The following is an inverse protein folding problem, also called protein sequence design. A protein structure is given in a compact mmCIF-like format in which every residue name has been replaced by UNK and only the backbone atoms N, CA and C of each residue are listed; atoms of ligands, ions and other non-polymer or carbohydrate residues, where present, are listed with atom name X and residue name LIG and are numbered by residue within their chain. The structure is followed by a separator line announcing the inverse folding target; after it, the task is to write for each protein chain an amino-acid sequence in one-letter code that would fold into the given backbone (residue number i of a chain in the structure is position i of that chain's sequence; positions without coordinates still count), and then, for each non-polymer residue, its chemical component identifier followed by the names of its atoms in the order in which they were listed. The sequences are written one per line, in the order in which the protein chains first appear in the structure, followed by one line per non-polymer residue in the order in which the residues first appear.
data_IF_813101092490
#
_entry.id   IF_813101092490
#
_cell.length_a   1.000
_cell.length_b   1.000
_cell.length_c   1.000
_cell.angle_alpha   90.00
_cell.angle_beta   90.00
_cell.angle_gamma   90.00
#
_symmetry.space_group_name_H-M   'P 1'
#
loop_
_entity.id
_entity.type
_entity.pdbx_description
1 polymer ?
#
# COMPACT_ATOMS: atom_id res chain seq x y z
N UNK A 1 -3.42 -4.45 8.36
CA UNK A 1 -3.79 -4.23 6.99
C UNK A 1 -2.89 -5.02 5.96
N UNK A 2 -3.34 -5.21 4.81
CA UNK A 2 -3.34 -6.31 3.45
C UNK A 2 -2.85 -4.86 2.41
N UNK A 3 -2.51 -3.68 2.40
CA UNK A 3 -1.88 -3.06 1.69
C UNK A 3 -0.72 -1.58 2.07
N UNK A 4 0.09 -1.31 0.83
CA UNK A 4 0.80 -0.75 1.36
C UNK A 4 0.85 0.62 0.43
N UNK A 5 0.93 1.92 1.39
CA UNK A 5 0.85 3.14 0.25
C UNK A 5 1.96 4.42 0.93
N UNK A 6 2.83 4.60 -0.04
CA UNK A 6 3.29 6.05 0.49
C UNK A 6 2.81 7.12 -0.53
N UNK A 7 2.79 8.45 0.43
CA UNK A 7 2.30 9.58 -0.15
C UNK A 7 2.90 10.77 0.34
N UNK A 8 3.40 11.61 -0.98
CA UNK A 8 4.27 12.57 -0.36
C UNK A 8 3.11 13.80 -0.84
N UNK A 9 3.23 14.88 0.59
CA UNK A 9 2.40 16.13 0.86
C UNK A 9 2.94 17.08 1.18
N UNK A 10 2.69 18.14 0.80
CA UNK A 10 2.62 19.42 1.55
C UNK A 10 1.89 20.04 2.29
N UNK A 11 2.40 20.11 3.93
CA UNK A 11 1.22 20.23 4.67
C UNK A 11 1.41 22.33 5.16
N UNK A 12 0.75 22.98 4.88
CA UNK A 12 1.06 24.63 5.22
C UNK A 12 -0.28 25.06 6.45
N UNK A 13 0.54 25.41 7.49
CA UNK A 13 -0.90 25.47 8.76
C UNK A 13 -1.69 24.29 8.80
N UNK A 14 -3.32 24.76 7.68
CA UNK A 14 -4.04 23.72 7.52
C UNK A 14 -4.65 23.06 6.36
N UNK A 15 -3.79 23.28 5.25
CA UNK A 15 -3.96 23.51 4.20
C UNK A 15 -2.86 21.95 4.11
N UNK A 16 -3.72 21.00 3.64
CA UNK A 16 -3.00 19.49 2.92
C UNK A 16 -3.34 19.23 1.52
N UNK A 17 -1.87 19.18 0.47
CA UNK A 17 -1.67 18.79 -0.74
C UNK A 17 -1.40 17.41 -0.42
N UNK A 18 -1.61 16.63 -1.18
CA UNK A 18 -0.88 16.00 -1.92
C UNK A 18 -0.69 16.06 -3.24
N UNK A 19 0.95 15.51 -2.88
CA UNK A 19 1.48 15.63 -4.34
C UNK A 19 1.60 14.30 -4.82
N UNK A 20 1.67 13.34 -4.32
CA UNK A 20 1.61 11.95 -5.11
C UNK A 20 1.23 10.45 -3.84
N UNK A 21 0.72 10.03 -4.79
CA UNK A 21 0.72 8.96 -3.92
C UNK A 21 0.73 7.35 -4.54
N UNK A 22 1.54 6.60 -4.13
CA UNK A 22 1.77 4.92 -4.94
C UNK A 22 1.19 3.89 -3.82
N UNK A 23 0.86 2.91 -4.24
CA UNK A 23 0.76 1.68 -3.31
C UNK A 23 0.42 0.72 -3.74
N UNK A 24 0.41 -0.68 -2.88
CA UNK A 24 -0.01 -1.88 -3.68
C UNK A 24 -0.86 -2.51 -2.67
N UNK A 25 -2.24 -2.96 -3.01
CA UNK A 25 -3.07 -3.67 -2.46
C UNK A 25 -2.72 -4.96 -1.93
N UNK A 26 -1.75 -5.67 -2.51
CA UNK A 26 -0.93 -6.80 -2.06
C UNK A 26 0.08 -6.98 -1.67
N UNK A 27 0.88 -5.99 -0.85
CA UNK A 27 1.54 -5.85 0.25
C UNK A 27 1.69 -5.21 1.28
N UNK A 28 1.05 -5.90 2.38
CA UNK A 28 1.23 -5.82 3.61
C UNK A 28 1.02 -6.83 5.07
N UNK A 29 0.90 -6.67 6.00
CA UNK A 29 1.31 -7.69 6.81
C UNK A 29 0.87 -8.99 6.82
N UNK A 30 -0.57 -9.20 6.24
CA UNK A 30 -0.90 -10.48 5.39
C UNK A 30 0.41 -11.15 4.51
N UNK A 31 0.60 -10.43 3.74
CA UNK A 31 1.57 -11.54 3.12
C UNK A 31 3.03 -11.58 3.96
N UNK A 32 3.24 -10.95 4.86
CA UNK A 32 4.64 -11.09 6.44
C UNK A 32 3.86 -12.35 6.94
N UNK A 33 2.80 -12.80 7.20
CA UNK A 33 2.72 -14.08 8.05
C UNK A 33 2.23 -15.13 6.79
N UNK A 34 2.03 -14.41 5.76
CA UNK A 34 2.12 -16.04 4.80
C UNK A 34 3.63 -16.75 4.70
N UNK A 35 4.70 -15.40 4.93
CA UNK A 35 5.51 -16.35 4.55
C UNK A 35 6.15 -17.17 5.98
N UNK A 36 5.68 -16.46 6.91
CA UNK A 36 5.78 -16.88 8.51
C UNK A 36 4.95 -18.27 8.56
N UNK A 37 3.94 -18.40 8.14
CA UNK A 37 3.16 -19.89 7.80
C UNK A 37 4.55 -20.99 6.47
N UNK A 38 5.15 -20.21 5.83
CA UNK A 38 5.56 -20.90 4.86
C UNK A 38 7.14 -21.59 5.79
N UNK A 39 7.43 -20.49 6.76
CA UNK A 39 8.84 -21.26 7.23
C UNK A 39 8.33 -22.14 8.52
N UNK A 40 7.32 -21.67 9.43
CA UNK A 40 6.44 -23.10 9.80
C UNK A 40 6.36 -23.85 9.58
N UNK A 41 5.77 -24.57 8.52
CA UNK A 41 5.53 -25.45 7.31
C UNK A 41 6.55 -26.39 7.43
N UNK A 42 7.98 -25.64 7.22
CA UNK A 42 9.18 -26.00 6.51
C UNK A 42 9.83 -26.82 7.94
N UNK A 43 9.68 -25.70 9.16
CA UNK A 43 10.34 -26.21 10.41
C UNK A 43 9.62 -27.56 10.99
N UNK A 44 8.58 -27.59 10.68
CA UNK A 44 7.36 -28.62 11.67
C UNK A 44 7.74 -29.50 10.28
N UNK A 45 8.28 -29.62 9.07
CA UNK A 45 8.17 -30.28 8.02
C UNK A 45 9.50 -31.75 8.28
N UNK A 46 10.39 -30.46 9.01
CA UNK A 46 11.84 -30.78 9.12
C UNK A 46 12.21 -31.53 10.45
N UNK A 47 10.94 -31.36 11.50
CA UNK A 47 10.82 -31.82 12.42
C UNK A 47 9.84 -33.32 12.51
N UNK A 48 8.81 -33.43 11.38
CA UNK A 48 8.15 -34.65 11.89
C UNK A 48 8.11 -35.26 10.66
N UNK A 49 8.46 -35.08 9.48
CA UNK A 49 8.37 -35.53 7.97
C UNK A 49 7.27 -35.20 7.35
N UNK A 50 6.18 -34.49 7.68
CA UNK A 50 5.10 -34.38 7.39
C UNK A 50 5.03 -32.69 7.34
N UNK A 51 4.07 -31.89 6.32
CA UNK A 51 3.89 -30.36 6.82
C UNK A 51 3.06 -30.16 7.36
N UNK A 52 2.36 -28.95 7.65
CA UNK A 52 1.61 -28.32 8.48
C UNK A 52 0.30 -28.77 7.23
N UNK A 53 -1.37 -28.65 7.90
CA UNK A 53 -2.68 -29.06 6.97
C UNK A 53 -2.99 -27.52 6.85
N UNK A 54 -2.01 -27.21 5.70
CA UNK A 54 -2.54 -25.71 5.21
C UNK A 54 -4.18 -25.71 4.28
N UNK A 55 -4.40 -26.75 4.08
CA UNK A 55 -5.72 -26.69 3.21
C UNK A 55 -6.65 -27.01 4.27
N UNK A 56 -7.15 -27.78 5.39
CA UNK A 56 -8.33 -27.34 6.50
C UNK A 56 -8.17 -25.76 7.52
N UNK A 57 -6.34 -25.97 7.91
CA UNK A 57 -6.05 -24.84 8.93
C UNK A 57 -5.40 -23.68 8.65
N UNK A 58 -5.12 -23.26 7.63
CA UNK A 58 -4.41 -22.30 7.34
C UNK A 58 -4.84 -21.11 7.79
N UNK A 59 -5.96 -20.44 8.30
CA UNK A 59 -6.37 -19.52 9.18
C UNK A 59 -5.45 -19.46 10.35
N UNK A 60 -5.98 -20.62 11.11
CA UNK A 60 -5.36 -21.29 12.52
C UNK A 60 -3.66 -20.68 12.31
N UNK A 61 -3.07 -21.12 11.36
CA UNK A 61 -1.90 -20.39 10.91
C UNK A 61 -1.52 -18.91 10.66
N UNK A 62 -2.50 -18.77 10.03
CA UNK A 62 -2.13 -17.27 9.73
C UNK A 62 -2.24 -16.58 11.36
N UNK A 63 -2.79 -16.58 11.83
CA UNK A 63 -3.29 -15.88 13.64
C UNK A 63 -2.02 -16.36 13.98
N UNK A 64 -1.11 -17.64 14.38
CA UNK A 64 -0.51 -18.03 14.60
C UNK A 64 0.91 -17.06 14.37
N UNK A 65 1.23 -16.81 12.82
CA UNK A 65 2.42 -16.70 12.68
C UNK A 65 2.33 -14.98 12.66
N UNK A 66 0.59 -14.16 12.94
CA UNK A 66 0.69 -12.89 13.48
C UNK A 66 1.33 -12.53 14.49
N UNK A 67 1.08 -13.24 15.44
CA UNK A 67 1.54 -13.59 17.08
C UNK A 67 2.97 -14.02 16.70
N UNK A 68 3.81 -14.25 16.09
CA UNK A 68 4.82 -14.72 15.53
C UNK A 68 5.99 -13.40 15.26
N UNK A 69 5.11 -12.74 14.45
CA UNK A 69 5.61 -11.28 13.17
C UNK A 69 5.64 -10.36 14.64
N UNK A 70 4.80 -10.14 15.47
CA UNK A 70 4.69 -8.97 16.47
C UNK A 70 5.33 -9.29 17.55
N UNK A 71 5.73 -10.79 17.93
CA UNK A 71 7.15 -11.07 18.94
C UNK A 71 8.20 -10.64 18.48
N UNK A 72 8.01 -11.18 17.19
CA UNK A 72 9.62 -11.02 16.29
C UNK A 72 10.12 -9.35 16.20
N UNK A 73 9.21 -8.17 16.24
CA UNK A 73 9.22 -7.05 15.88
C UNK A 73 10.31 -6.25 17.52
N UNK A 74 9.86 -7.36 18.49
CA UNK A 74 10.72 -6.60 19.73
C UNK A 74 11.75 -7.49 20.10
N UNK A 75 11.56 -9.07 19.84
CA UNK A 75 12.51 -10.20 20.16
C UNK A 75 13.46 -10.41 18.82
N UNK A 76 14.65 -10.95 19.02
CA UNK A 76 15.41 -11.34 17.93
C UNK A 76 14.99 -13.04 17.65
N UNK A 77 14.29 -13.92 18.98
CA UNK A 77 13.79 -15.12 18.08
C UNK A 77 12.42 -15.33 19.25
N UNK A 78 11.48 -16.32 18.66
CA UNK A 78 10.32 -16.34 19.20
C UNK A 78 10.40 -17.86 19.50
N UNK A 79 10.08 -18.53 20.28
CA UNK A 79 9.33 -20.41 20.07
C UNK A 79 8.05 -20.66 20.29
N UNK A 80 7.35 -20.97 19.43
CA UNK A 80 5.96 -21.62 19.60
C UNK A 80 5.73 -22.75 19.11
N UNK A 81 4.38 -23.32 19.67
CA UNK A 81 4.20 -24.92 19.78
C UNK A 81 3.04 -24.87 19.07
N UNK A 82 3.54 -25.28 17.78
CA UNK A 82 2.58 -25.40 16.60
C UNK A 82 2.12 -27.11 16.42
N UNK A 83 0.52 -26.57 16.39
CA UNK A 83 -0.03 -28.05 16.35
C UNK A 83 -0.42 -28.41 14.82
N UNK A 84 -0.25 -29.79 14.68
CA UNK A 84 0.24 -30.12 13.27
C UNK A 84 -0.22 -31.38 13.04
N UNK A 85 -0.69 -32.73 11.59
CA UNK A 85 -1.03 -33.67 11.42
C UNK A 85 -0.28 -34.97 12.24
N UNK A 86 1.07 -34.27 13.01
CA UNK A 86 2.18 -35.39 13.73
C UNK A 86 2.12 -34.94 15.46
N UNK A 87 0.86 -34.16 15.47
CA UNK A 87 0.84 -33.53 17.19
C UNK A 87 1.93 -31.89 17.31
N UNK A 88 1.80 -31.17 18.06
CA UNK A 88 2.37 -30.76 18.34
C UNK A 88 3.95 -30.44 18.81
N UNK A 89 4.36 -29.51 17.94
CA UNK A 89 5.95 -29.26 17.88
C UNK A 89 6.21 -28.07 18.10
N UNK A 90 6.99 -27.91 19.04
CA UNK A 90 7.91 -26.82 19.31
C UNK A 90 8.89 -26.00 18.43
N UNK A 91 8.24 -24.72 17.89
CA UNK A 91 9.40 -24.53 16.69
C UNK A 91 10.12 -22.88 17.06
N UNK A 92 11.47 -23.20 16.85
CA UNK A 92 11.81 -21.65 16.91
C UNK A 92 12.05 -20.86 15.69
N UNK A 93 12.14 -19.73 15.79
CA UNK A 93 11.78 -18.44 14.27
C UNK A 93 12.40 -17.66 14.56
N UNK A 94 13.84 -17.31 14.13
CA UNK A 94 14.22 -15.98 14.36
C UNK A 94 14.32 -14.52 13.47
N UNK A 95 14.73 -13.64 14.20
CA UNK A 95 13.92 -12.36 13.30
C UNK A 95 14.95 -12.47 12.00
N UNK A 96 16.13 -12.94 12.04
CA UNK A 96 16.91 -12.67 10.78
C UNK A 96 16.00 -13.87 9.83
N UNK A 97 15.86 -14.94 10.10
CA UNK A 97 14.87 -15.99 9.16
C UNK A 97 13.71 -15.32 8.24
N UNK A 98 12.72 -14.41 9.46
CA UNK A 98 11.86 -13.88 9.03
C UNK A 98 12.14 -12.62 8.08
N UNK A 99 13.18 -11.78 8.10
CA UNK A 99 13.68 -10.72 7.72
C UNK A 99 14.18 -10.99 6.03
N UNK A 100 14.65 -12.32 6.57
CA UNK A 100 14.98 -12.49 4.69
C UNK A 100 13.95 -13.34 3.94
N UNK A 101 12.65 -13.79 4.41
CA UNK A 101 11.74 -14.58 3.89
C UNK A 101 10.82 -13.52 3.48
N UNK A 102 11.19 -12.30 4.07
CA UNK A 102 10.15 -10.57 3.60
C UNK A 102 11.05 -10.40 2.69
N UNK A 103 12.00 -10.43 2.10
CA UNK A 103 12.93 -9.50 1.47
C UNK A 103 12.61 -8.71 0.15
N UNK A 104 11.66 -9.84 -0.90
CA UNK A 104 11.08 -9.71 -2.17
C UNK A 104 9.99 -8.97 -1.74
N UNK A 105 9.65 -8.74 -0.48
CA UNK A 105 8.40 -7.26 -0.38
C UNK A 105 8.89 -6.00 0.23
N UNK A 106 10.37 -6.32 0.80
CA UNK A 106 11.34 -5.12 1.06
C UNK A 106 11.89 -4.41 -0.29
N UNK A 107 12.20 -4.92 -1.33
CA UNK A 107 12.58 -4.19 -2.45
C UNK A 107 11.48 -3.93 -3.17
N UNK A 108 9.95 -4.29 -3.02
CA UNK A 108 8.82 -4.27 -3.66
C UNK A 108 8.48 -2.54 -3.42
N UNK A 109 8.43 -2.54 -1.82
CA UNK A 109 8.64 -1.38 -0.52
C UNK A 109 9.61 -0.20 -0.97
N UNK A 110 10.85 -0.14 -1.62
CA UNK A 110 12.05 0.13 -1.79
C UNK A 110 11.30 0.70 -3.48
N UNK A 111 10.99 -0.13 -4.32
CA UNK A 111 10.39 0.58 -5.75
C UNK A 111 9.69 1.17 -5.67
N UNK A 112 8.31 1.47 -5.00
CA UNK A 112 7.25 2.06 -4.27
C UNK A 112 7.24 3.71 -3.97
N UNK A 113 8.52 3.12 -3.09
CA UNK A 113 9.06 4.80 -1.87
C UNK A 113 9.97 5.36 -3.51
N UNK A 114 10.59 4.66 -4.15
CA UNK A 114 11.15 5.68 -5.36
C UNK A 114 10.36 5.85 -6.37
N UNK A 115 9.70 5.50 -6.52
CA UNK A 115 8.15 5.46 -8.11
C UNK A 115 7.52 6.89 -6.89
N UNK A 116 7.36 7.12 -5.71
CA UNK A 116 6.72 8.05 -4.96
C UNK A 116 7.32 9.71 -4.92
N UNK A 117 8.59 9.22 -4.74
CA UNK A 117 9.86 10.37 -4.87
C UNK A 117 10.44 10.57 -6.12
N UNK A 118 10.57 10.54 -6.95
CA UNK A 118 10.35 10.42 -8.65
C UNK A 118 8.97 11.08 -8.80
N UNK A 119 7.89 10.59 -8.88
CA UNK A 119 6.37 11.79 -9.16
C UNK A 119 6.52 12.63 -8.27
N UNK A 120 7.04 13.14 -6.71
CA UNK A 120 6.74 14.42 -6.44
C UNK A 120 7.43 14.98 -6.78
N UNK A 121 8.94 14.83 -7.72
CA UNK A 121 10.01 15.56 -8.41
C UNK A 121 10.45 16.12 -6.91
N UNK A 122 10.76 15.43 -5.52
CA UNK A 122 11.26 15.69 -4.39
C UNK A 122 12.54 14.63 -4.21
N UNK A 123 13.77 14.98 -3.70
CA UNK A 123 14.57 14.47 -3.40
C UNK A 123 14.47 14.26 -1.85
N UNK A 124 15.15 13.13 -0.77
CA UNK A 124 14.51 13.02 0.30
C UNK A 124 15.23 13.83 1.11
N UNK A 125 16.36 14.52 0.62
CA UNK A 125 16.82 15.83 1.31
C UNK A 125 15.63 17.10 1.74
N UNK A 126 15.10 17.17 0.55
CA UNK A 126 13.56 18.48 0.74
C UNK A 126 12.22 17.67 1.48
N UNK A 127 11.99 16.37 2.13
CA UNK A 127 11.20 15.96 2.77
C UNK A 127 11.29 16.32 4.03
N UNK A 128 10.73 17.34 4.97
CA UNK A 128 11.33 17.68 6.38
C UNK A 128 10.45 16.60 7.30
N UNK A 129 9.69 15.67 7.17
CA UNK A 129 9.51 14.66 8.06
C UNK A 129 8.95 13.48 7.12
N UNK A 130 9.25 12.24 7.74
CA UNK A 130 8.38 10.90 7.49
C UNK A 130 7.83 10.23 8.27
N UNK A 131 6.55 10.38 8.50
CA UNK A 131 5.40 9.39 8.74
C UNK A 131 5.07 8.08 8.93
N UNK A 132 5.30 7.43 10.06
CA UNK A 132 5.16 5.68 9.38
C UNK A 132 3.74 5.25 10.55
N UNK A 133 2.90 5.31 9.74
CA UNK A 133 1.49 4.53 10.30
C UNK A 133 1.29 3.35 9.72
N UNK A 134 0.71 2.16 10.59
CA UNK A 134 0.18 1.07 10.35
C UNK A 134 0.72 -0.35 11.32
N UNK A 135 0.05 -0.96 12.10
CA UNK A 135 1.44 -1.97 12.34
C UNK A 135 2.21 -2.85 12.02
N UNK A 136 2.43 -2.65 10.72
CA UNK A 136 3.60 -3.32 9.61
C UNK A 136 5.18 -2.31 9.97
N UNK A 137 4.46 -0.87 10.65
CA UNK A 137 5.72 -0.24 10.24
C UNK A 137 6.70 -0.46 11.87
N UNK A 138 6.13 -1.47 12.77
CA UNK A 138 7.04 -2.03 13.79
C UNK A 138 8.17 -3.06 13.69
N UNK A 139 7.74 -3.34 12.54
CA UNK A 139 8.81 -4.46 11.98
C UNK A 139 10.25 -3.62 11.44
N UNK A 140 11.22 -4.04 12.26
CA UNK A 140 12.37 -3.76 12.57
C UNK A 140 13.42 -3.17 11.00
N UNK A 141 13.19 -4.27 9.66
CA UNK A 141 13.54 -4.03 8.57
C UNK A 141 12.61 -3.15 7.93
N UNK A 142 11.66 -2.83 8.06
CA UNK A 142 10.75 -2.05 7.43
C UNK A 142 10.89 -0.22 7.69
N UNK A 143 10.99 -0.15 9.07
CA UNK A 143 11.58 1.00 9.42
C UNK A 143 13.02 1.58 9.16
N UNK A 144 13.79 0.51 9.37
CA UNK A 144 15.58 0.33 8.73
C UNK A 144 15.34 1.00 7.29
N UNK A 145 15.09 0.69 6.70
CA UNK A 145 14.90 0.63 4.99
C UNK A 145 14.38 1.88 4.44
N UNK A 146 13.14 2.29 5.55
CA UNK A 146 12.74 3.67 5.02
C UNK A 146 13.61 4.83 5.77
N UNK A 147 14.43 4.43 6.76
CA UNK A 147 15.59 4.96 7.15
C UNK A 147 16.42 5.55 6.10
N UNK A 148 16.87 4.68 5.21
CA UNK A 148 17.81 4.69 4.45
C UNK A 148 17.70 4.99 3.60
N UNK A 149 16.63 5.51 2.84
CA UNK A 149 15.89 5.75 1.74
C UNK A 149 15.74 7.40 1.88
N UNK A 150 15.26 7.63 3.46
CA UNK A 150 14.98 8.80 3.35
C UNK A 150 16.11 9.73 4.12
N UNK A 151 17.36 8.71 4.71
CA UNK A 151 18.76 9.28 5.00
C UNK A 151 18.42 9.97 6.06
N UNK A 152 17.10 10.12 7.06
CA UNK A 152 16.82 10.26 8.35
C UNK A 152 15.47 9.79 9.15
N UNK A 153 15.93 10.02 10.13
CA UNK A 153 14.64 9.14 10.89
C UNK A 153 13.31 9.16 10.66
N UNK A 154 12.72 8.58 10.73
CA UNK A 154 10.77 8.85 10.68
C UNK A 154 10.29 9.48 12.16
N UNK A 155 9.66 10.32 12.15
CA UNK A 155 8.99 11.39 13.33
C UNK A 155 8.64 10.56 14.43
N UNK A 156 8.59 10.37 15.65
CA UNK A 156 8.24 9.97 16.41
C UNK A 156 6.58 10.44 17.06
N UNK A 157 6.45 9.71 17.67
CA UNK A 157 5.10 10.15 18.52
C UNK A 157 3.74 10.40 17.54
N UNK A 158 3.75 9.68 16.74
CA UNK A 158 2.24 9.40 15.53
C UNK A 158 1.62 8.10 16.44
N UNK A 159 0.58 8.41 16.41
CA UNK A 159 -0.23 6.84 17.06
C UNK A 159 -0.50 6.30 15.57
N UNK A 160 0.40 5.35 15.46
CA UNK A 160 0.51 4.38 13.87
C UNK A 160 -0.77 3.83 13.96
N UNK A 161 -1.32 3.29 14.94
CA UNK A 161 -2.59 2.41 14.74
C UNK A 161 -3.72 3.21 14.72
N UNK A 162 -4.12 4.05 14.98
CA UNK A 162 -5.46 5.16 14.98
C UNK A 162 -5.23 6.29 14.12
N UNK A 163 -4.36 6.67 13.39
CA UNK A 163 -3.75 8.21 12.67
C UNK A 163 -4.62 7.99 11.36
N UNK A 164 -4.93 6.56 10.85
CA UNK A 164 -5.67 6.73 9.40
C UNK A 164 -7.17 6.63 9.98
N UNK A 165 -7.88 6.16 11.08
CA UNK A 165 -8.93 6.34 11.59
C UNK A 165 -9.08 7.66 11.97
N UNK A 166 -8.48 7.75 12.37
CA UNK A 166 -8.29 9.89 13.10
C UNK A 166 -8.63 10.53 11.86
N UNK A 167 -7.66 10.12 10.38
CA UNK A 167 -7.95 11.11 9.51
C UNK A 167 -9.13 11.07 8.40
N UNK A 168 -9.47 9.82 8.50
CA UNK A 168 -10.84 9.31 7.97
C UNK A 168 -12.10 9.93 8.60
N UNK A 169 -11.91 10.71 9.58
CA UNK A 169 -13.08 10.77 10.73
C UNK A 169 -13.20 12.93 10.25
N UNK A 170 -11.94 13.32 9.97
CA UNK A 170 -11.36 14.35 9.46
C UNK A 170 -11.98 14.76 7.75
N UNK A 171 -11.77 13.69 7.40
CA UNK A 171 -11.59 14.02 5.85
C UNK A 171 -13.89 14.01 5.92
N UNK A 172 -14.06 12.89 6.56
CA UNK A 172 -15.80 12.70 6.92
C UNK A 172 -16.36 13.92 7.11
N UNK A 173 -15.88 14.49 8.23
CA UNK A 173 -16.47 16.07 8.53
C UNK A 173 -16.27 16.73 7.51
N UNK A 174 -15.03 16.85 6.89
CA UNK A 174 -15.01 18.30 5.86
C UNK A 174 -16.08 17.84 4.62
N UNK A 175 -16.49 16.48 4.28
CA UNK A 175 -17.21 16.06 3.20
C UNK A 175 -18.45 16.42 3.61
N UNK A 176 -18.78 15.91 4.65
CA UNK A 176 -20.52 16.16 5.26
C UNK A 176 -20.42 16.88 6.65
N UNK A 177 -21.03 17.99 6.61
CA UNK A 177 -21.33 18.89 7.77
C UNK A 177 -22.55 18.82 8.58
N UNK A 178 -23.48 17.99 7.77
CA UNK A 178 -24.77 18.14 8.08
C UNK A 178 -25.08 17.79 9.78
N UNK A 179 -24.10 16.65 10.03
CA UNK A 179 -23.86 15.61 11.15
C UNK A 179 -22.79 16.53 12.70
N UNK A 180 -22.29 17.71 11.78
CA UNK A 180 -21.00 18.29 12.76
C UNK A 180 -22.28 19.16 13.71
N UNK A 181 -21.39 19.38 15.49
CA UNK A 181 -21.50 20.46 16.04
C UNK A 181 -20.97 21.67 15.81
N UNK A 182 -21.09 22.84 16.09
CA UNK A 182 -20.16 24.12 15.48
C UNK A 182 -18.98 24.04 16.45
N UNK A 183 -18.58 23.86 17.24
CA UNK A 183 -17.25 24.19 17.38
C UNK A 183 -16.32 22.71 16.39
N UNK A 184 -17.27 21.89 16.14
CA UNK A 184 -16.92 20.48 15.22
C UNK A 184 -16.43 21.53 13.69
N UNK A 185 -17.62 22.27 13.13
CA UNK A 185 -17.60 23.18 12.01
C UNK A 185 -16.24 24.23 11.91
N UNK A 186 -16.14 24.64 12.89
CA UNK A 186 -15.40 25.74 12.88
C UNK A 186 -14.10 25.14 13.04
N UNK A 187 -13.60 23.92 14.03
CA UNK A 187 -12.57 23.59 13.75
C UNK A 187 -12.37 23.00 12.50
N UNK A 188 -12.85 22.31 11.39
CA UNK A 188 -12.91 22.37 9.98
C UNK A 188 -13.06 22.85 8.87
N UNK A 189 -13.50 24.30 9.25
CA UNK A 189 -13.75 25.55 8.51
C UNK A 189 -12.53 25.70 7.66
N UNK A 190 -11.05 25.93 8.34
CA UNK A 190 -9.82 26.23 8.05
C UNK A 190 -8.88 25.09 7.23
N UNK A 191 -9.37 24.33 7.65
CA UNK A 191 -8.49 22.95 6.72
C UNK A 191 -8.92 22.28 5.27
N UNK A 192 -7.99 22.80 4.53
CA UNK A 192 -8.49 22.29 3.41
C UNK A 192 -7.24 21.24 3.01
N UNK A 193 -8.31 20.38 1.78
CA UNK A 193 -7.25 18.80 1.48
C UNK A 193 -7.38 19.11 0.34
N UNK A 194 -6.60 18.88 -0.28
CA UNK A 194 -6.27 18.73 -1.86
C UNK A 194 -5.38 17.06 -2.29
N UNK A 195 -6.88 16.35 -2.94
CA UNK A 195 -6.18 15.11 -3.53
C UNK A 195 -6.08 15.03 -4.89
N UNK A 196 -5.12 13.88 -5.07
CA UNK A 196 -4.82 13.54 -6.73
C UNK A 196 -5.55 12.08 -7.06
N UNK A 197 -5.53 12.27 -8.47
CA UNK A 197 -6.00 11.07 -9.17
C UNK A 197 -4.38 10.31 -9.01
N UNK A 198 -4.77 8.87 -7.99
CA UNK A 198 -3.14 7.83 -8.10
C UNK A 198 -3.62 6.85 -9.17
N UNK A 199 -4.43 6.98 -10.29
CA UNK A 199 -4.14 5.80 -11.72
C UNK A 199 -3.94 6.80 -12.72
N UNK A 200 -3.43 6.51 -13.78
CA UNK A 200 -3.86 7.29 -15.23
C UNK A 200 -5.56 6.21 -15.48
N UNK A 201 -6.22 7.59 -15.93
CA UNK A 201 -7.60 7.04 -16.27
C UNK A 201 -7.90 7.51 -17.92
N UNK A 202 -8.53 6.47 -18.28
CA UNK A 202 -8.20 6.67 -20.03
C UNK A 202 -9.35 5.76 -20.78
N UNK A 203 -9.38 5.49 -21.58
CA UNK A 203 -10.06 4.28 -22.80
C UNK A 203 -9.34 3.66 -23.24
N UNK A 204 -10.21 2.26 -23.76
CA UNK A 204 -9.14 1.86 -25.27
C UNK A 204 -9.81 2.74 -26.66
N UNK A 205 -8.73 2.55 -27.44
CA UNK A 205 -9.35 3.13 -28.76
C UNK A 205 -8.68 2.15 -29.39
N UNK A 206 -8.52 2.50 -31.19
CA UNK A 206 -8.33 1.80 -31.52
C UNK A 206 -7.05 2.66 -32.58
N UNK A 207 -6.43 2.13 -32.97
CA UNK A 207 -4.84 3.45 -33.30
C UNK A 207 -4.21 2.31 -34.20
N UNK A 208 -3.62 3.15 -35.13
CA UNK A 208 -2.28 2.44 -36.46
C UNK A 208 -1.04 2.28 -36.12
N UNK A 209 -0.53 1.35 -35.86
CA UNK A 209 0.63 0.82 -35.41
C UNK A 209 1.57 1.20 -36.79
N UNK A 210 2.34 1.75 -36.75
CA UNK A 210 3.29 2.20 -37.66
C UNK A 210 4.43 1.30 -38.16
N UNK A 211 4.27 0.18 -36.98
CA UNK A 211 5.30 -1.04 -37.09
C UNK A 211 4.84 -2.35 -37.61
N UNK A 212 3.57 -2.50 -37.51
CA UNK A 212 2.70 -3.63 -37.42
C UNK A 212 1.97 -3.33 -38.76
N UNK A 213 1.56 -2.26 -39.12
CA UNK A 213 0.94 -1.71 -40.28
C UNK A 213 -0.48 -2.55 -40.12
N UNK A 214 -1.29 -2.24 -38.99
CA UNK A 214 -2.41 -2.51 -38.72
C UNK A 214 -3.13 -2.11 -37.74
N UNK A 215 -4.22 -1.49 -37.23
CA UNK A 215 -5.14 -1.27 -35.90
C UNK A 215 -4.84 -2.24 -35.01
N UNK A 216 -3.89 -1.51 -33.86
CA UNK A 216 -4.21 -2.10 -32.48
C UNK A 216 -5.01 -1.34 -31.28
N UNK A 217 -5.49 -2.01 -30.49
CA UNK A 217 -6.19 -1.57 -28.87
C UNK A 217 -5.28 -0.63 -28.43
N UNK A 218 -5.47 0.29 -28.00
CA UNK A 218 -4.42 1.17 -27.36
C UNK A 218 -5.24 1.54 -26.02
N UNK A 219 -4.45 2.13 -24.72
CA UNK A 219 -4.98 2.82 -23.86
C UNK A 219 -4.87 4.48 -24.00
N UNK A 220 -5.84 4.94 -24.48
CA UNK A 220 -5.94 6.64 -24.29
C UNK A 220 -6.19 7.20 -23.05
N UNK A 221 -4.87 7.30 -22.77
CA UNK A 221 -4.77 8.37 -21.35
C UNK A 221 -5.37 9.87 -21.52
N UNK A 222 -6.46 9.76 -20.28
CA UNK A 222 -7.18 11.67 -20.52
C UNK A 222 -6.92 12.30 -19.03
N UNK A 223 -6.76 11.45 -18.47
CA UNK A 223 -6.51 11.75 -16.69
C UNK A 223 -4.88 11.46 -16.24
N UNK A 224 -4.23 12.25 -16.21
CA UNK A 224 -3.02 11.66 -15.75
C UNK A 224 -3.11 11.40 -14.61
N UNK A 225 -1.88 10.70 -13.56
CA UNK A 225 -1.56 10.12 -12.24
C UNK A 225 -1.35 11.85 -11.78
N UNK A 226 -1.41 11.66 -10.51
CA UNK A 226 -1.46 12.83 -9.98
C UNK A 226 -1.72 14.07 -10.38
N UNK A 227 -2.71 14.04 -11.06
CA UNK A 227 -3.93 15.44 -11.24
C UNK A 227 -4.17 15.77 -10.12
N UNK A 228 -4.08 16.65 -9.88
CA UNK A 228 -5.50 17.50 -8.55
C UNK A 228 -6.67 16.85 -8.81
N UNK A 229 -7.75 16.92 -8.12
CA UNK A 229 -8.83 16.32 -7.54
C UNK A 229 -9.45 17.42 -7.09
N UNK A 230 -10.80 17.88 -7.46
CA UNK A 230 -11.74 17.35 -8.63
C UNK A 230 -11.12 17.69 -10.54
N UNK A 231 -10.46 16.78 -11.01
CA UNK A 231 -10.51 16.97 -12.69
C UNK A 231 -11.44 16.65 -13.49
N UNK A 232 -11.77 17.80 -14.40
CA UNK A 232 -11.89 17.38 -15.57
C UNK A 232 -11.46 17.55 -16.66
N UNK A 233 -11.28 16.45 -17.60
CA UNK A 233 -10.33 16.65 -18.65
C UNK A 233 -11.81 16.23 -19.99
N UNK A 234 -11.58 16.49 -21.54
CA UNK A 234 -12.23 15.76 -22.55
C UNK A 234 -11.11 15.81 -23.62
N UNK A 235 -11.64 14.59 -24.52
CA UNK A 235 -10.51 14.51 -25.23
C UNK A 235 -11.08 14.00 -26.70
N UNK A 236 -11.26 14.88 -28.17
CA UNK A 236 -12.05 14.01 -28.55
C UNK A 236 -11.23 12.56 -29.54
N UNK A 237 -12.16 11.63 -30.01
CA UNK A 237 -11.53 10.52 -30.23
C UNK A 237 -13.10 10.13 -32.02
N UNK A 238 -12.15 9.57 -33.14
CA UNK A 238 -13.14 9.68 -34.05
C UNK A 238 -13.74 8.40 -34.26
N UNK A 239 -14.82 8.29 -34.94
CA UNK A 239 -15.59 7.13 -35.45
C UNK A 239 -14.71 5.55 -36.31
N UNK A 240 -14.58 4.89 -36.41
CA UNK A 240 -13.64 4.08 -36.81
C UNK A 240 -14.43 3.30 -38.30
N UNK A 241 -15.72 3.62 -38.61
CA UNK A 241 -16.66 3.79 -40.13
C UNK A 241 -17.59 4.67 -40.04
N UNK A 242 -17.83 4.78 -41.44
CA UNK A 242 -18.84 5.89 -41.47
C UNK A 242 -20.06 5.30 -41.49
N UNK A 243 -21.22 6.01 -40.84
CA UNK A 243 -21.97 5.90 -40.40
C UNK A 243 -22.47 5.17 -39.04
N UNK A 244 -21.01 5.04 -38.51
CA UNK A 244 -21.21 4.29 -37.09
C UNK A 244 -22.02 5.10 -36.19
N UNK A 245 -23.08 4.38 -35.21
CA UNK A 245 -24.03 4.76 -34.67
C UNK A 245 -23.89 4.69 -33.17
N UNK A 246 -22.89 3.97 -32.57
CA UNK A 246 -22.43 3.79 -31.43
C UNK A 246 -20.86 3.45 -31.35
N UNK A 247 -20.68 3.71 -29.79
CA UNK A 247 -19.34 3.72 -29.73
C UNK A 247 -19.42 3.02 -28.03
N UNK A 248 -18.66 1.71 -27.98
CA UNK A 248 -18.26 1.15 -26.75
C UNK A 248 -16.96 2.03 -25.70
N UNK A 249 -17.51 2.64 -24.91
CA UNK A 249 -16.44 3.56 -24.09
C UNK A 249 -16.38 2.56 -22.68
N UNK A 250 -15.14 2.22 -22.46
CA UNK A 250 -14.50 1.43 -21.49
C UNK A 250 -13.50 2.15 -20.93
N UNK A 251 -13.85 2.64 -19.87
CA UNK A 251 -13.02 3.35 -18.63
C UNK A 251 -11.42 2.32 -18.43
N UNK A 252 -10.33 2.96 -18.51
CA UNK A 252 -9.02 2.16 -18.10
C UNK A 252 -8.92 2.56 -17.00
N UNK A 253 -8.28 2.36 -16.26
CA UNK A 253 -7.52 2.59 -14.64
C UNK A 253 -6.36 1.53 -14.90
N UNK A 254 -5.13 2.22 -15.06
CA UNK A 254 -3.62 1.96 -14.80
C UNK A 254 -2.53 2.35 -14.25
#
# INVERSE_FOLDING_TARGET
GGTFDVTACEIEAQKVEVITSRGDKWLGGKDFDAELVNIMNNKYKEATGEGLDLANKKLEYMEKAEQIKRALSVREKHAEVIEGPKGPKKIEITRSEFEQSIQTHIEKLKMLMEEALDGSGLKPENISHTLLVGGSTRIPIVTKTIENIMKKPPLKGVNVDEAVAAGAAIYAGLKSKQSLNEAQKQALEKVKMQDVCNFYMGTLIQEDDPVLNRKVTANLIVIDRDTPLPATKTTTVVTLLDDQEAIDCSITQS
#
